data_IF_520110373880
#
_entry.id   IF_520110373880
#
_cell.length_a   1.000
_cell.length_b   1.000
_cell.length_c   1.000
_cell.angle_alpha   90.00
_cell.angle_beta   90.00
_cell.angle_gamma   90.00
#
_symmetry.space_group_name_H-M   'P 1'
#
loop_
_entity.id
_entity.type
_entity.pdbx_description
1 polymer ?
#
# COMPACT_ATOMS: atom_id res chain seq x y z
N UNK A 1 13.23 47.40 -1.91
CA UNK A 1 11.55 47.74 -0.85
C UNK A 1 11.19 46.40 -1.04
N UNK A 2 11.16 45.28 -0.41
CA UNK A 2 9.81 45.02 -0.38
C UNK A 2 8.31 45.46 -0.21
N UNK A 3 7.60 45.03 -1.00
CA UNK A 3 6.25 45.52 -1.23
C UNK A 3 4.96 44.70 -0.20
N UNK A 4 4.30 46.00 0.97
CA UNK A 4 3.73 45.58 1.82
C UNK A 4 3.00 44.76 1.89
N UNK A 5 2.02 44.63 0.66
CA UNK A 5 1.28 44.31 -0.24
C UNK A 5 0.65 42.88 -0.28
N UNK A 6 2.16 42.18 -1.22
CA UNK A 6 2.84 41.06 -1.63
C UNK A 6 2.93 39.94 -0.04
N UNK A 7 3.63 40.51 0.88
CA UNK A 7 4.28 40.00 1.75
C UNK A 7 2.90 40.09 3.07
N UNK A 8 1.79 40.95 2.91
CA UNK A 8 0.51 40.48 3.87
C UNK A 8 -0.40 39.03 2.91
N UNK A 9 -0.62 39.34 1.79
CA UNK A 9 -0.83 38.12 1.39
C UNK A 9 -0.51 36.89 0.83
N UNK A 10 1.09 36.86 0.94
CA UNK A 10 1.96 35.60 1.38
C UNK A 10 1.49 34.96 2.91
N UNK A 11 1.57 35.88 3.39
CA UNK A 11 1.01 35.51 4.98
C UNK A 11 0.07 34.66 5.20
N UNK A 12 -1.33 35.43 4.56
CA UNK A 12 -2.76 34.74 4.05
C UNK A 12 -2.63 33.46 3.70
N UNK A 13 -1.98 33.50 2.51
CA UNK A 13 -2.28 32.49 1.50
C UNK A 13 -1.26 31.39 2.58
N UNK A 14 -0.30 31.52 3.39
CA UNK A 14 0.48 30.56 4.43
C UNK A 14 -0.41 30.34 5.91
N UNK A 15 -1.11 30.94 6.13
CA UNK A 15 -2.20 30.65 7.41
C UNK A 15 -3.35 29.57 6.84
N UNK A 16 -3.79 29.86 5.67
CA UNK A 16 -4.69 29.10 5.03
C UNK A 16 -4.46 27.60 4.58
N UNK A 17 -2.83 27.63 4.19
CA UNK A 17 -2.39 26.33 3.76
C UNK A 17 -2.56 25.52 5.37
N UNK A 18 -2.16 25.80 6.44
CA UNK A 18 -1.71 25.55 7.35
C UNK A 18 -3.23 25.11 8.40
N UNK A 19 -4.03 25.84 8.09
CA UNK A 19 -5.33 25.67 8.51
C UNK A 19 -5.92 24.60 7.93
N UNK A 20 -5.60 24.13 6.62
CA UNK A 20 -6.13 23.39 5.64
C UNK A 20 -5.47 22.50 5.81
N UNK A 21 -4.22 22.00 6.05
CA UNK A 21 -3.44 20.88 6.18
C UNK A 21 -3.73 20.41 7.84
N UNK A 22 -3.93 21.37 8.96
CA UNK A 22 -4.60 20.98 10.27
C UNK A 22 -5.68 20.26 10.00
N UNK A 23 -6.61 21.04 8.80
CA UNK A 23 -8.24 20.23 9.31
C UNK A 23 -7.60 18.97 8.62
N UNK A 24 -7.59 18.81 7.85
CA UNK A 24 -6.92 17.49 7.15
C UNK A 24 -6.61 16.21 7.62
N UNK A 25 -5.64 16.72 9.37
CA UNK A 25 -4.71 15.93 10.38
C UNK A 25 -5.77 15.96 10.97
N UNK A 26 -7.24 16.53 11.93
CA UNK A 26 -8.09 16.40 12.68
C UNK A 26 -9.18 15.48 11.97
N UNK A 27 -9.51 15.30 10.55
CA UNK A 27 -10.39 14.48 9.85
C UNK A 27 -9.69 13.20 9.70
N UNK A 28 -8.39 12.85 9.39
CA UNK A 28 -7.30 11.90 9.38
C UNK A 28 -7.61 11.30 10.52
N UNK A 29 -6.84 11.68 11.94
CA UNK A 29 -6.90 11.20 12.92
C UNK A 29 -8.18 10.56 13.71
N UNK A 30 -9.19 11.66 13.21
CA UNK A 30 -10.70 10.62 13.68
C UNK A 30 -11.23 9.80 13.32
N UNK A 31 -10.81 9.57 11.64
CA UNK A 31 -10.94 8.15 10.97
C UNK A 31 -10.00 7.16 11.21
N UNK A 32 -9.19 7.44 11.50
CA UNK A 32 -7.88 6.23 11.49
C UNK A 32 -8.58 5.72 13.02
N UNK A 33 -8.89 6.44 14.54
CA UNK A 33 -9.37 6.02 15.28
C UNK A 33 -10.58 5.27 15.20
N UNK A 34 -11.48 5.54 14.24
CA UNK A 34 -12.73 4.85 13.94
C UNK A 34 -13.05 3.44 13.23
N UNK A 35 -11.65 3.74 12.37
CA UNK A 35 -11.50 2.55 11.60
C UNK A 35 -10.77 1.43 12.55
N UNK A 36 -9.77 1.60 13.43
CA UNK A 36 -9.31 0.62 13.99
C UNK A 36 -10.17 0.06 15.21
N UNK A 37 -11.05 0.78 15.79
CA UNK A 37 -12.12 0.33 16.77
C UNK A 37 -12.90 -0.57 15.77
N UNK A 38 -13.24 -0.53 14.66
CA UNK A 38 -14.40 -1.42 13.59
C UNK A 38 -13.42 -3.15 13.44
N UNK A 39 -11.89 -2.93 13.50
CA UNK A 39 -11.45 -4.17 13.14
C UNK A 39 -10.92 -4.39 14.80
N UNK A 40 -10.74 -3.73 15.50
CA UNK A 40 -11.34 -4.42 17.35
C UNK A 40 -12.24 -5.15 18.07
N UNK A 41 -13.25 -4.27 17.22
CA UNK A 41 -14.25 -4.96 17.75
C UNK A 41 -14.77 -6.46 17.21
N UNK A 42 -14.54 -5.95 16.14
CA UNK A 42 -15.27 -7.37 15.31
C UNK A 42 -14.54 -8.79 14.41
N UNK A 43 -13.16 -8.10 14.39
CA UNK A 43 -11.93 -9.12 13.88
C UNK A 43 -11.16 -10.66 14.56
N UNK A 44 -10.89 -10.04 15.47
CA UNK A 44 -10.28 -10.84 16.37
C UNK A 44 -11.05 -12.47 16.43
N UNK A 45 -9.96 -13.35 16.17
CA UNK A 45 -10.43 -14.76 16.74
C UNK A 45 -9.72 -15.18 18.08
N UNK A 46 -10.49 -15.12 19.14
CA UNK A 46 -10.23 -15.34 20.08
C UNK A 46 -9.80 -16.96 20.78
N UNK A 47 -10.45 -17.73 19.85
CA UNK A 47 -10.03 -18.84 19.98
C UNK A 47 -9.40 -19.63 19.42
N UNK A 48 -8.69 -19.44 18.16
CA UNK A 48 -7.52 -19.98 17.00
C UNK A 48 -6.48 -18.66 17.18
N UNK A 49 -6.72 -17.63 16.88
CA UNK A 49 -5.62 -16.50 16.76
C UNK A 49 -5.84 -16.13 15.47
N UNK A 50 -5.32 -15.10 15.30
CA UNK A 50 -5.69 -14.61 14.10
C UNK A 50 -6.96 -13.84 13.57
N UNK A 51 -7.15 -13.12 12.48
CA UNK A 51 -8.14 -12.35 12.50
C UNK A 51 -9.17 -12.91 11.43
N UNK A 52 -10.98 -12.37 11.69
CA UNK A 52 -11.37 -12.95 10.45
C UNK A 52 -11.76 -11.33 9.88
N UNK A 53 -11.38 -11.94 8.15
CA UNK A 53 -11.62 -10.39 7.55
C UNK A 53 -12.57 -10.09 6.49
N UNK A 54 -13.47 -11.44 6.21
CA UNK A 54 -14.63 -11.37 5.78
C UNK A 54 -15.94 -10.34 6.72
N UNK A 55 -15.92 -9.43 6.81
CA UNK A 55 -17.12 -8.37 7.49
C UNK A 55 -18.22 -8.05 7.09
N UNK A 56 -19.53 -8.25 7.17
CA UNK A 56 -20.43 -7.54 6.92
C UNK A 56 -20.25 -5.84 7.03
N UNK A 57 -21.26 -5.10 6.49
CA UNK A 57 -21.45 -3.62 6.84
C UNK A 57 -21.35 -3.50 8.13
N UNK A 58 -22.09 -3.94 9.21
CA UNK A 58 -22.13 -3.87 10.55
C UNK A 58 -20.73 -4.58 11.49
N UNK A 59 -19.78 -5.42 11.03
CA UNK A 59 -18.92 -6.32 11.50
C UNK A 59 -19.36 -7.38 11.48
N UNK A 60 -20.36 -8.07 11.80
CA UNK A 60 -20.69 -9.48 11.45
C UNK A 60 -19.89 -10.18 10.36
N UNK A 61 -19.30 -11.55 11.33
CA UNK A 61 -18.13 -12.36 10.06
C UNK A 61 -19.36 -12.75 9.58
N UNK A 62 -19.27 -13.33 8.33
CA UNK A 62 -19.95 -13.97 7.25
C UNK A 62 -19.37 -15.44 6.50
N UNK A 63 -17.51 -14.93 6.62
CA UNK A 63 -16.85 -16.04 6.12
C UNK A 63 -15.86 -16.06 7.29
N UNK A 64 -15.18 -17.00 7.48
CA UNK A 64 -14.78 -17.24 8.58
C UNK A 64 -13.07 -18.23 7.99
N UNK A 65 -12.97 -17.82 6.77
CA UNK A 65 -11.85 -18.31 5.65
C UNK A 65 -10.68 -17.40 6.28
N UNK A 66 -9.12 -17.82 6.42
CA UNK A 66 -8.41 -16.81 6.81
C UNK A 66 -7.52 -16.99 5.51
N UNK A 67 -7.34 -15.37 5.01
CA UNK A 67 -6.27 -15.45 4.00
C UNK A 67 -5.31 -14.94 4.39
N UNK A 68 -3.45 -15.68 4.17
CA UNK A 68 -2.73 -15.37 4.57
C UNK A 68 -2.15 -13.93 4.15
N UNK A 69 -2.15 -13.23 3.18
CA UNK A 69 -1.69 -11.61 3.03
C UNK A 69 -2.84 -11.15 3.86
N UNK A 70 -4.03 -11.08 4.41
CA UNK A 70 -4.75 -10.06 4.99
C UNK A 70 -4.26 -10.55 6.54
N UNK A 71 -3.63 -11.85 6.69
CA UNK A 71 -3.64 -11.97 8.47
C UNK A 71 -2.07 -11.04 8.49
N UNK A 72 -1.43 -11.17 7.21
CA UNK A 72 0.12 -10.94 7.69
C UNK A 72 0.14 -8.97 7.72
N UNK A 73 -0.97 -8.33 6.87
CA UNK A 73 -1.51 -6.98 6.50
C UNK A 73 -1.59 -6.84 8.05
N UNK A 74 -2.40 -7.51 8.41
CA UNK A 74 -3.11 -6.96 9.95
C UNK A 74 -2.35 -6.92 11.03
N UNK A 75 -1.80 -8.12 11.44
CA UNK A 75 -0.60 -7.91 12.18
C UNK A 75 0.52 -6.89 11.93
N UNK A 76 1.13 -7.04 10.58
CA UNK A 76 1.78 -5.64 10.77
C UNK A 76 1.61 -4.30 10.65
N UNK A 77 -0.30 -4.07 10.79
CA UNK A 77 -1.01 -2.72 10.53
C UNK A 77 -1.04 -2.77 12.56
N UNK A 78 -1.30 -3.32 13.25
CA UNK A 78 -1.76 -3.28 14.46
C UNK A 78 0.02 -3.44 14.87
N UNK A 79 0.92 -3.73 14.26
CA UNK A 79 2.53 -3.30 15.01
C UNK A 79 2.61 -1.82 14.62
N UNK A 80 2.32 -1.36 13.48
CA UNK A 80 2.94 -0.39 13.05
C UNK A 80 2.03 0.78 13.85
N UNK A 81 0.86 0.53 14.19
CA UNK A 81 0.35 1.49 15.04
C UNK A 81 0.42 1.57 16.81
N UNK A 82 0.76 0.76 17.16
CA UNK A 82 1.40 0.36 18.72
C UNK A 82 2.99 0.85 18.59
N UNK A 83 3.37 0.51 17.44
CA UNK A 83 5.34 1.47 17.50
C UNK A 83 5.19 2.59 17.26
N UNK A 84 4.01 3.17 16.50
CA UNK A 84 4.06 4.87 15.91
C UNK A 84 3.07 5.91 16.69
N UNK A 85 2.55 5.11 17.40
CA UNK A 85 1.40 6.12 17.73
C UNK A 85 0.88 5.40 19.32
N UNK A 86 1.08 6.88 20.50
CA UNK A 86 1.23 7.04 21.83
C UNK A 86 -0.34 6.33 22.14
N UNK A 87 -1.44 6.90 21.21
CA UNK A 87 -3.05 6.49 21.62
C UNK A 87 -3.34 5.01 21.07
N UNK A 88 -2.27 4.30 20.82
CA UNK A 88 -2.99 3.12 19.77
C UNK A 88 -1.39 1.96 21.26
N UNK A 89 -0.46 2.15 21.60
CA UNK A 89 0.28 2.00 22.36
C UNK A 89 -0.40 0.92 23.42
N UNK A 90 -1.29 -0.15 23.06
CA UNK A 90 -2.43 -0.97 24.08
C UNK A 90 -2.05 -2.28 24.16
N UNK A 91 -1.81 -3.04 25.07
CA UNK A 91 -2.03 -4.53 25.15
C UNK A 91 -2.96 -4.40 24.32
N UNK A 92 -4.33 -4.72 23.62
CA UNK A 92 -5.21 -5.61 22.85
C UNK A 92 -4.38 -5.19 21.35
N UNK A 93 -4.14 -4.20 21.42
CA UNK A 93 -3.22 -4.84 20.04
C UNK A 93 -1.97 -5.08 19.87
N UNK A 94 -1.42 -5.37 20.83
CA UNK A 94 -0.32 -6.17 21.13
C UNK A 94 -0.29 -7.46 20.85
N UNK A 95 -1.28 -7.71 21.85
CA UNK A 95 -1.30 -9.31 22.34
C UNK A 95 -2.63 -9.75 20.90
N UNK A 96 -3.13 -9.26 20.38
CA UNK A 96 -3.64 -9.36 19.16
C UNK A 96 -2.66 -9.50 18.01
N UNK A 97 -1.57 -9.01 17.75
CA UNK A 97 -0.59 -8.84 16.71
C UNK A 97 0.14 -10.36 16.50
N UNK A 98 0.41 -10.43 18.44
CA UNK A 98 0.97 -11.78 18.71
C UNK A 98 0.37 -12.96 18.59
N UNK A 99 -0.61 -12.69 18.40
CA UNK A 99 -1.86 -14.46 18.56
C UNK A 99 -2.09 -14.51 16.66
N UNK A 100 -1.88 -13.28 16.60
CA UNK A 100 -1.77 -13.67 14.28
C UNK A 100 -0.41 -13.98 14.21
N UNK A 101 0.21 -13.43 14.50
CA UNK A 101 2.08 -13.85 14.56
C UNK A 101 2.41 -15.47 14.82
N UNK A 102 1.87 -15.68 15.90
CA UNK A 102 1.77 -17.06 16.21
C UNK A 102 0.63 -18.21 15.06
N UNK A 103 -0.40 -17.80 14.79
CA UNK A 103 -1.51 -18.27 14.07
C UNK A 103 -0.90 -18.48 12.62
N UNK A 104 0.47 -17.70 12.06
CA UNK A 104 0.85 -17.26 10.91
C UNK A 104 2.33 -18.71 11.29
N UNK A 105 3.15 -18.68 12.00
CA UNK A 105 4.33 -19.13 12.01
C UNK A 105 3.83 -21.04 11.96
N UNK A 106 2.45 -21.30 12.85
CA UNK A 106 1.90 -22.77 13.13
C UNK A 106 1.06 -23.10 12.10
N UNK A 107 0.75 -22.40 11.03
CA UNK A 107 -0.09 -22.42 9.81
C UNK A 107 0.30 -22.24 8.42
N UNK A 108 0.91 -21.01 8.61
CA UNK A 108 0.89 -20.32 7.13
C UNK A 108 1.41 -21.00 5.99
N UNK A 109 2.68 -21.87 6.85
CA UNK A 109 3.55 -22.85 5.57
C UNK A 109 2.98 -24.01 5.37
N UNK A 110 2.52 -24.48 4.16
CA UNK A 110 2.13 -25.38 3.85
C UNK A 110 2.71 -27.27 4.18
N UNK A 111 4.05 -27.36 4.05
CA UNK A 111 4.96 -27.85 4.03
C UNK A 111 6.39 -27.77 4.47
N UNK A 112 6.59 -27.24 5.91
CA UNK A 112 7.77 -26.69 6.52
C UNK A 112 8.26 -28.09 6.43
N UNK A 113 9.78 -28.44 6.07
CA UNK A 113 10.88 -26.56 6.22
C UNK A 113 10.18 -26.19 4.80
N UNK A 114 9.87 -26.47 3.55
CA UNK A 114 9.40 -25.65 2.80
C UNK A 114 9.23 -24.18 3.12
N UNK A 115 9.18 -23.10 2.73
CA UNK A 115 9.12 -21.65 2.77
C UNK A 115 7.12 -21.37 2.59
N UNK A 116 7.19 -21.95 1.32
CA UNK A 116 5.65 -22.02 0.55
C UNK A 116 4.44 -21.26 1.42
N UNK A 117 3.66 -20.71 1.38
CA UNK A 117 2.70 -20.28 2.21
C UNK A 117 1.40 -20.80 1.40
N UNK A 118 -0.04 -21.39 2.07
CA UNK A 118 -1.01 -21.00 1.37
C UNK A 118 -1.54 -19.79 1.61
N UNK A 119 -2.51 -19.73 0.39
CA UNK A 119 -3.39 -18.53 0.29
C UNK A 119 -4.04 -18.72 1.06
N UNK A 120 -5.35 -19.81 1.32
CA UNK A 120 -6.04 -19.17 2.62
C UNK A 120 -6.41 -20.84 3.28
N UNK A 121 -6.20 -20.04 4.56
CA UNK A 121 -6.64 -21.28 5.18
C UNK A 121 -7.82 -21.52 5.69
N UNK A 122 -8.39 -22.10 6.28
CA UNK A 122 -9.74 -22.61 7.18
C UNK A 122 -9.37 -22.07 8.84
N UNK A 123 -10.29 -21.56 9.38
CA UNK A 123 -10.63 -20.91 10.79
C UNK A 123 -9.35 -21.17 11.81
N UNK A 124 -9.48 -22.99 11.77
CA UNK A 124 -8.47 -23.39 12.43
C UNK A 124 -6.82 -23.91 12.07
N UNK A 125 -6.86 -23.52 10.68
CA UNK A 125 -5.25 -23.61 10.23
C UNK A 125 -4.94 -24.29 9.42
N UNK A 126 -6.06 -24.94 8.84
CA UNK A 126 -6.08 -26.45 7.43
C UNK A 126 -5.71 -25.44 6.07
N UNK A 127 -4.70 -26.26 5.31
CA UNK A 127 -4.79 -25.42 4.01
C UNK A 127 -5.97 -25.50 3.33
N UNK A 128 -6.35 -24.65 2.08
CA UNK A 128 -7.54 -24.43 1.45
C UNK A 128 -7.14 -24.70 -0.16
N UNK A 129 -6.29 -23.84 -0.12
CA UNK A 129 -6.00 -23.10 -1.59
C UNK A 129 -4.05 -22.70 -1.25
N UNK A 130 -3.31 -23.08 -2.30
CA UNK A 130 -1.93 -22.23 -2.76
C UNK A 130 -2.10 -21.48 -4.11
N UNK A 131 -1.96 -20.37 -3.83
CA UNK A 131 -1.76 -19.26 -5.25
C UNK A 131 -0.04 -19.97 -5.85
N UNK A 132 0.36 -20.06 -6.64
CA UNK A 132 1.51 -19.45 -7.70
C UNK A 132 2.10 -18.35 -7.55
N UNK A 133 1.98 -17.64 -6.55
CA UNK A 133 2.73 -16.20 -6.77
C UNK A 133 3.45 -16.03 -5.40
N UNK A 134 4.16 -15.00 -4.70
CA UNK A 134 5.03 -14.82 -3.50
C UNK A 134 4.38 -13.91 -3.12
N UNK A 135 3.07 -13.64 -3.51
CA UNK A 135 2.21 -12.23 -2.13
C UNK A 135 1.73 -12.50 -0.81
N UNK A 136 1.61 -14.18 -0.57
CA UNK A 136 1.16 -14.29 0.53
C UNK A 136 2.44 -14.55 1.64
N UNK A 137 3.80 -15.11 0.63
CA UNK A 137 5.03 -14.94 1.40
C UNK A 137 5.55 -13.82 1.62
N UNK A 138 5.32 -12.72 0.85
CA UNK A 138 5.21 -11.32 1.50
C UNK A 138 4.54 -10.80 2.04
N UNK A 139 3.52 -10.95 2.58
CA UNK A 139 3.08 -10.39 4.05
C UNK A 139 3.24 -10.87 5.24
N UNK A 140 3.26 -12.49 5.01
CA UNK A 140 3.85 -12.73 5.96
C UNK A 140 5.40 -12.26 6.79
N UNK A 141 5.95 -12.50 5.78
CA UNK A 141 7.51 -11.45 5.76
C UNK A 141 7.51 -10.02 6.67
N UNK A 142 6.72 -8.88 5.74
CA UNK A 142 6.59 -7.95 6.61
C UNK A 142 6.00 -8.03 8.56
N UNK A 143 5.01 -9.04 8.68
CA UNK A 143 4.07 -8.90 9.21
C UNK A 143 5.52 -9.75 10.91
N UNK A 144 6.43 -10.95 10.25
CA UNK A 144 7.24 -10.98 11.18
C UNK A 144 8.12 -9.83 11.19
N UNK A 145 8.33 -9.13 10.42
CA UNK A 145 9.20 -8.32 10.04
C UNK A 145 9.33 -7.08 11.66
N UNK A 146 7.62 -6.37 11.32
CA UNK A 146 7.37 -6.06 12.34
C UNK A 146 6.79 -6.73 14.02
N UNK A 147 6.54 -7.44 14.08
CA UNK A 147 6.51 -8.34 15.18
C UNK A 147 7.51 -8.29 15.97
N UNK A 148 9.27 -8.46 15.08
CA UNK A 148 10.79 -8.65 15.65
C UNK A 148 10.80 -7.41 16.31
N UNK A 149 10.14 -6.16 15.61
CA UNK A 149 10.46 -4.33 16.03
C UNK A 149 9.72 -4.48 16.90
N UNK A 150 8.57 -4.52 17.68
CA UNK A 150 7.72 -4.21 18.98
C UNK A 150 7.94 -5.50 20.05
N UNK A 151 8.65 -6.40 19.79
CA UNK A 151 8.32 -7.70 20.58
C UNK A 151 10.43 -7.99 21.05
N UNK A 152 11.09 -7.58 19.73
CA UNK A 152 12.60 -8.14 20.34
C UNK A 152 13.12 -9.04 20.28
N UNK A 153 11.77 -10.07 20.08
CA UNK A 153 12.48 -12.06 19.49
C UNK A 153 12.67 -11.90 18.59
N UNK A 154 14.28 -12.04 18.23
CA UNK A 154 14.86 -12.78 17.48
C UNK A 154 14.47 -13.92 16.45
N UNK A 155 13.55 -15.10 17.08
CA UNK A 155 12.99 -15.71 16.28
C UNK A 155 11.91 -15.45 14.66
N UNK A 156 10.96 -14.10 15.43
CA UNK A 156 10.33 -13.31 14.25
C UNK A 156 11.37 -12.30 12.80
N UNK A 157 12.92 -12.24 13.69
CA UNK A 157 13.68 -11.53 12.41
C UNK A 157 13.87 -12.56 11.55
N UNK A 158 14.18 -13.49 12.14
CA UNK A 158 15.02 -14.72 11.62
C UNK A 158 14.16 -15.16 10.30
N UNK A 159 12.85 -15.26 10.83
CA UNK A 159 11.67 -15.72 9.82
C UNK A 159 11.71 -15.09 8.98
N UNK A 160 11.81 -13.41 9.26
CA UNK A 160 11.67 -12.65 8.25
C UNK A 160 12.88 -12.81 6.87
N UNK A 161 14.02 -12.79 7.54
CA UNK A 161 15.21 -12.94 6.87
C UNK A 161 15.14 -13.77 5.64
N UNK A 162 14.72 -14.99 6.41
CA UNK A 162 14.61 -16.81 5.64
C UNK A 162 13.33 -16.62 4.80
N UNK A 163 12.67 -16.24 4.87
CA UNK A 163 11.25 -16.18 4.06
C UNK A 163 11.73 -14.88 3.30
N UNK A 164 12.21 -13.80 3.37
CA UNK A 164 13.25 -12.81 2.24
C UNK A 164 13.86 -13.31 1.26
N UNK A 165 14.65 -14.10 2.02
CA UNK A 165 15.77 -14.85 1.10
C UNK A 165 14.81 -15.59 -0.09
N UNK A 166 14.12 -16.25 0.62
CA UNK A 166 13.86 -17.48 -0.33
C UNK A 166 12.72 -16.93 -1.60
N UNK A 167 12.23 -15.68 -1.04
CA UNK A 167 11.27 -14.76 -2.20
C UNK A 167 11.85 -14.16 -3.37
N UNK A 168 13.33 -13.51 -2.90
CA UNK A 168 13.74 -12.59 -3.60
C UNK A 168 14.80 -14.50 -4.92
N UNK A 169 14.71 -15.38 -3.95
CA UNK A 169 15.53 -16.64 -4.99
C UNK A 169 14.40 -16.99 -5.68
N UNK A 170 13.27 -16.71 -5.56
CA UNK A 170 12.64 -17.43 -6.38
C UNK A 170 11.93 -16.15 -7.68
N UNK A 171 12.32 -14.98 -7.15
CA UNK A 171 11.70 -13.88 -8.05
C UNK A 171 13.48 -13.67 -9.27
N UNK A 172 14.49 -14.37 -8.29
CA UNK A 172 15.25 -13.53 -9.10
C UNK A 172 16.48 -14.62 -9.88
N UNK A 173 16.51 -16.21 -9.25
CA UNK A 173 17.19 -17.21 -9.83
C UNK A 173 16.40 -18.35 -10.08
N UNK A 174 15.34 -19.16 -9.24
CA UNK A 174 14.81 -20.08 -9.81
C UNK A 174 13.48 -20.20 -8.97
N UNK A 175 12.16 -20.08 -9.93
CA UNK A 175 10.87 -20.14 -9.49
C UNK A 175 10.15 -21.73 -9.84
N UNK A 176 11.49 -22.59 -8.82
CA UNK A 176 10.90 -23.96 -9.04
C UNK A 176 10.31 -23.65 -7.51
N UNK A 177 9.32 -24.30 -6.88
CA UNK A 177 9.04 -24.46 -5.66
C UNK A 177 7.68 -23.19 -5.75
N UNK A 178 7.39 -22.33 -6.86
CA UNK A 178 6.50 -22.01 -6.63
C UNK A 178 4.95 -22.68 -6.92
N UNK A 179 5.56 -23.80 -7.77
CA UNK A 179 4.03 -24.42 -8.57
C UNK A 179 3.74 -24.31 -9.91
N UNK A 180 4.36 -22.94 -10.65
CA UNK A 180 4.36 -22.26 -11.89
C UNK A 180 4.11 -23.77 -13.11
N UNK A 181 3.27 -24.34 -13.71
CA UNK A 181 4.16 -25.09 -15.12
C UNK A 181 4.32 -23.84 -16.04
N UNK A 182 5.63 -24.17 -16.74
CA UNK A 182 6.52 -23.94 -17.85
C UNK A 182 5.16 -24.32 -19.37
N UNK A 183 4.75 -23.20 -19.85
CA UNK A 183 3.98 -23.45 -21.58
C UNK A 183 4.26 -23.24 -22.64
N UNK A 184 4.71 -23.65 -23.37
CA UNK A 184 5.35 -23.16 -24.53
C UNK A 184 4.58 -21.73 -25.07
N UNK A 185 3.20 -21.28 -25.23
CA UNK A 185 2.54 -20.44 -25.58
C UNK A 185 2.63 -19.15 -24.19
N UNK A 186 3.37 -19.11 -22.83
CA UNK A 186 3.12 -18.26 -22.01
C UNK A 186 4.36 -17.24 -22.78
N UNK A 187 3.37 -15.99 -22.65
CA UNK A 187 3.77 -14.88 -22.88
C UNK A 187 5.04 -14.14 -21.55
N UNK A 188 6.30 -14.21 -22.48
CA UNK A 188 7.52 -13.21 -21.92
C UNK A 188 7.04 -11.91 -21.03
N UNK A 189 6.29 -12.01 -19.77
CA UNK A 189 5.62 -11.08 -19.53
C UNK A 189 6.67 -10.57 -18.07
N UNK A 190 6.92 -9.40 -17.70
CA UNK A 190 6.90 -9.20 -15.84
C UNK A 190 6.01 -8.17 -15.65
N UNK A 191 5.30 -8.10 -14.69
CA UNK A 191 4.01 -7.55 -13.92
C UNK A 191 5.08 -6.27 -12.57
N UNK A 192 4.92 -5.27 -13.12
CA UNK A 192 5.24 -4.51 -12.21
C UNK A 192 4.74 -4.72 -10.65
N UNK A 193 3.98 -5.32 -10.22
CA UNK A 193 3.66 -6.15 -8.89
C UNK A 193 4.94 -6.47 -8.39
N UNK A 194 5.60 -7.05 -8.74
CA UNK A 194 6.81 -7.83 -8.04
C UNK A 194 7.37 -7.32 -7.71
N UNK A 195 8.69 -5.83 -8.39
CA UNK A 195 9.65 -5.37 -7.91
C UNK A 195 9.21 -4.49 -6.82
N UNK A 196 7.50 -3.93 -7.29
CA UNK A 196 7.05 -3.19 -6.32
C UNK A 196 6.83 -4.15 -4.82
N UNK A 197 6.66 -5.07 -4.95
CA UNK A 197 6.17 -5.73 -3.51
C UNK A 197 7.38 -6.12 -2.56
N UNK A 198 8.65 -6.17 -3.70
CA UNK A 198 9.78 -6.53 -3.19
C UNK A 198 10.89 -5.27 -2.80
N UNK A 199 10.52 -4.58 -3.38
CA UNK A 199 11.29 -2.74 -2.93
C UNK A 199 10.38 -2.62 -1.97
N UNK A 200 8.77 -2.94 -1.77
CA UNK A 200 8.24 -2.17 -0.19
C UNK A 200 9.00 -3.09 0.91
N UNK A 201 9.35 -4.62 0.52
CA UNK A 201 10.13 -5.21 1.46
C UNK A 201 11.28 -4.64 2.23
N UNK A 202 12.05 -4.89 1.02
CA UNK A 202 13.52 -3.77 1.62
C UNK A 202 13.29 -2.95 2.19
N UNK A 203 12.68 -2.04 2.25
CA UNK A 203 12.09 -1.02 2.58
C UNK A 203 11.75 -0.89 4.40
N UNK A 204 10.96 -2.05 4.66
CA UNK A 204 10.53 -2.40 5.73
C UNK A 204 11.37 -3.05 6.40
N UNK A 205 12.41 -4.34 6.24
CA UNK A 205 13.48 -4.86 6.58
C UNK A 205 14.64 -4.10 7.32
N UNK A 206 14.87 -2.62 5.96
CA UNK A 206 16.06 -2.04 5.99
C UNK A 206 15.64 -1.07 7.17
N UNK A 207 14.76 -0.54 7.35
CA UNK A 207 14.11 0.36 8.51
C UNK A 207 14.94 0.60 9.75
N UNK A 208 15.48 1.40 10.24
CA UNK A 208 16.70 1.26 11.26
C UNK A 208 17.43 0.36 11.05
N UNK A 209 18.30 0.05 10.14
CA UNK A 209 18.66 -1.43 10.34
C UNK A 209 19.82 -1.60 9.42
N UNK A 210 21.40 -0.90 9.41
CA UNK A 210 22.19 -0.97 8.72
C UNK A 210 22.94 -2.24 7.76
N UNK A 211 22.58 -2.76 8.99
CA UNK A 211 23.01 -4.42 8.52
C UNK A 211 22.09 -5.10 7.17
N UNK A 212 20.93 -5.20 6.85
CA UNK A 212 20.36 -5.26 6.49
C UNK A 212 19.81 -4.26 5.15
N UNK A 213 19.95 -2.94 5.44
CA UNK A 213 20.37 -1.96 4.45
C UNK A 213 21.48 -2.27 3.49
N UNK A 214 22.28 -2.68 3.91
CA UNK A 214 23.65 -3.21 3.17
C UNK A 214 23.17 -4.96 2.36
N UNK A 215 22.90 -5.55 3.17
CA UNK A 215 22.55 -6.62 2.34
C UNK A 215 21.83 -6.71 1.49
N UNK A 216 20.81 -5.79 1.41
CA UNK A 216 19.65 -5.37 0.19
C UNK A 216 19.99 -4.79 -0.60
N UNK A 217 20.82 -3.57 -0.66
CA UNK A 217 21.21 -2.40 -1.06
C UNK A 217 20.80 -2.72 -2.62
N UNK A 218 21.36 -3.56 -3.57
CA UNK A 218 21.59 -4.08 -4.52
C UNK A 218 20.29 -4.60 -4.92
N UNK A 219 20.03 -5.05 -4.22
CA UNK A 219 18.25 -5.68 -4.55
C UNK A 219 17.26 -4.37 -4.83
N UNK A 220 17.21 -3.52 -3.42
CA UNK A 220 16.42 -2.38 -3.81
C UNK A 220 16.94 -1.39 -5.22
N UNK A 221 17.95 -1.32 -5.65
CA UNK A 221 18.46 -0.79 -6.78
C UNK A 221 17.59 -1.03 -8.19
N UNK A 222 17.76 -2.59 -7.97
CA UNK A 222 17.51 -3.90 -9.17
C UNK A 222 15.17 -3.52 -9.05
N UNK A 223 15.25 -3.17 -7.97
CA UNK A 223 13.56 -2.86 -8.08
C UNK A 223 13.25 -1.83 -8.54
N UNK A 224 14.01 -0.77 -8.34
CA UNK A 224 13.99 0.51 -8.13
C UNK A 224 14.02 0.70 -10.24
N UNK A 225 14.87 0.06 -10.72
CA UNK A 225 15.11 0.15 -12.01
C UNK A 225 13.92 -1.20 -13.12
N UNK A 226 13.67 -2.16 -12.52
CA UNK A 226 12.58 -2.66 -12.72
C UNK A 226 11.10 -1.53 -12.82
N UNK A 227 10.89 -1.55 -11.95
CA UNK A 227 9.87 -0.83 -12.03
C UNK A 227 9.59 0.44 -12.77
N UNK A 228 10.95 1.50 -13.00
CA UNK A 228 11.06 2.49 -14.07
C UNK A 228 11.12 2.03 -15.50
N UNK A 229 11.31 0.70 -16.18
CA UNK A 229 11.00 0.09 -16.77
C UNK A 229 9.69 -0.15 -17.80
N UNK A 230 8.90 0.27 -16.49
CA UNK A 230 7.30 0.23 -17.23
C UNK A 230 6.50 1.35 -17.77
N UNK A 231 7.36 2.24 -17.84
CA UNK A 231 7.37 3.88 -18.85
C UNK A 231 7.37 3.44 -19.86
N UNK A 232 6.39 3.26 -20.95
CA UNK A 232 6.48 3.36 -22.35
C UNK A 232 5.76 4.39 -23.21
N UNK A 233 5.90 3.80 -23.93
CA UNK A 233 5.47 5.40 -25.22
C UNK A 233 5.72 6.19 -25.09
N UNK A 234 7.31 6.79 -25.57
CA UNK A 234 8.20 7.91 -25.35
C UNK A 234 7.65 8.28 -23.49
N UNK A 235 7.54 8.26 -22.87
CA UNK A 235 7.50 8.80 -21.22
C UNK A 235 5.74 8.94 -20.78
N UNK A 236 4.73 8.52 -22.19
CA UNK A 236 3.85 8.87 -22.19
C UNK A 236 2.65 7.91 -21.42
N UNK A 237 3.13 6.51 -21.30
CA UNK A 237 2.32 5.87 -20.56
C UNK A 237 2.75 4.79 -19.43
N UNK A 238 2.01 4.11 -18.08
CA UNK A 238 2.50 3.47 -17.69
C UNK A 238 1.99 2.27 -17.97
N UNK A 239 2.69 1.33 -18.71
CA UNK A 239 1.82 -0.45 -18.60
C UNK A 239 2.51 -1.38 -17.26
N UNK A 240 1.35 -1.94 -17.36
CA UNK A 240 1.50 -2.65 -16.06
C UNK A 240 2.12 -3.50 -16.15
N UNK A 241 2.23 -4.26 -17.48
CA UNK A 241 3.33 -5.71 -17.90
C UNK A 241 3.87 -5.38 -18.99
N UNK A 242 5.27 -5.35 -19.10
CA UNK A 242 6.44 -5.48 -19.90
C UNK A 242 7.19 -6.69 -20.33
N UNK A 243 7.84 -6.43 -21.34
CA UNK A 243 9.07 -7.74 -21.30
C UNK A 243 10.10 -7.73 -20.54
N UNK A 244 10.54 -9.09 -20.94
CA UNK A 244 11.84 -9.47 -19.52
C UNK A 244 13.25 -8.30 -20.02
N UNK A 245 13.36 -7.51 -21.50
CA UNK A 245 14.00 -6.25 -21.46
C UNK A 245 13.08 -5.33 -21.00
N UNK A 246 12.56 -5.05 -20.81
CA UNK A 246 11.77 -3.81 -20.97
C UNK A 246 11.31 -3.46 -21.49
N UNK A 247 10.43 -4.01 -22.62
CA UNK A 247 9.80 -3.46 -23.97
C UNK A 247 8.63 -3.79 -23.30
N UNK A 248 7.85 -2.84 -24.47
CA UNK A 248 6.40 -2.97 -24.31
C UNK A 248 6.16 -4.06 -25.17
N UNK A 249 4.63 -4.83 -24.74
CA UNK A 249 4.16 -6.34 -25.20
C UNK A 249 3.05 -5.66 -26.00
N UNK A 250 2.74 -7.12 -27.10
CA UNK A 250 1.55 -6.72 -28.06
C UNK A 250 0.44 -7.42 -26.92
N UNK A 251 -0.79 -6.92 -27.94
CA UNK A 251 -2.28 -7.07 -27.17
C UNK A 251 -2.66 -6.83 -26.32
N UNK A 252 -4.06 -7.62 -25.50
CA UNK A 252 -4.33 -6.93 -24.57
C UNK A 252 -3.23 -6.58 -22.81
N UNK A 253 -2.68 -7.48 -23.29
CA UNK A 253 -1.55 -7.96 -21.92
C UNK A 253 -0.50 -6.71 -21.53
N UNK A 254 0.05 -5.84 -22.99
CA UNK A 254 0.79 -5.21 -23.36
C UNK A 254 0.40 -3.93 -22.86
N UNK A 255 -1.47 -3.62 -23.21
CA UNK A 255 -2.51 -2.49 -23.29
C UNK A 255 -2.18 -2.23 -21.94
N UNK A 256 -2.14 -3.30 -20.98
CA UNK A 256 -3.11 -3.19 -19.80
C UNK A 256 -2.73 -1.46 -18.57
N UNK A 257 -3.27 -0.99 -18.11
CA UNK A 257 -2.60 -0.22 -17.07
C UNK A 257 -3.40 -0.58 -15.88
N UNK A 258 -3.01 0.26 -14.57
CA UNK A 258 -3.48 -0.09 -13.53
C UNK A 258 -3.01 1.35 -12.64
N UNK A 259 -4.08 2.30 -12.66
CA UNK A 259 -3.29 3.74 -12.17
C UNK A 259 -3.01 3.70 -10.75
N UNK A 260 -3.78 2.35 -10.17
CA UNK A 260 -3.13 2.41 -8.59
C UNK A 260 -2.20 1.68 -8.24
N UNK A 261 -1.70 1.14 -9.12
CA UNK A 261 -0.56 0.38 -9.00
C UNK A 261 0.84 1.23 -9.44
N UNK A 262 0.60 2.09 -10.24
CA UNK A 262 1.29 3.25 -11.07
C UNK A 262 1.28 3.83 -9.70
N UNK A 263 0.64 4.84 -9.20
CA UNK A 263 0.56 5.45 -8.05
C UNK A 263 1.04 5.14 -6.79
N UNK A 264 0.68 3.90 -6.45
CA UNK A 264 1.65 3.24 -5.40
C UNK A 264 2.77 2.78 -6.18
N UNK A 265 3.50 2.55 -6.96
CA UNK A 265 4.65 2.52 -7.11
C UNK A 265 5.27 3.63 -6.90
N UNK A 266 4.91 4.96 -6.85
CA UNK A 266 5.02 5.80 -7.19
C UNK A 266 5.87 6.41 -5.71
N UNK A 267 4.84 5.87 -4.64
CA UNK A 267 5.42 6.82 -3.28
C UNK A 267 6.38 5.47 -2.34
N UNK A 268 6.19 4.21 -2.86
CA UNK A 268 7.39 3.28 -2.96
C UNK A 268 8.85 3.78 -3.20
N UNK A 269 8.56 4.54 -4.93
CA UNK A 269 10.21 4.66 -5.60
C UNK A 269 10.48 6.21 -4.50
N UNK A 270 9.40 7.42 -4.26
CA UNK A 270 9.74 8.53 -3.89
C UNK A 270 10.43 8.12 -2.19
N UNK A 271 9.80 6.75 -1.53
CA UNK A 271 10.89 6.73 -0.22
C UNK A 271 12.28 6.22 -0.64
N UNK A 272 12.82 5.41 -1.90
CA UNK A 272 13.42 5.43 -2.31
C UNK A 272 14.68 6.45 -2.78
N UNK A 273 14.14 7.42 -3.41
CA UNK A 273 14.81 8.55 -4.22
C UNK A 273 14.98 9.21 -2.99
N UNK A 274 14.29 9.37 -1.56
CA UNK A 274 14.42 9.77 -0.56
C UNK A 274 15.51 9.73 0.48
N UNK A 275 15.90 8.24 0.33
CA UNK A 275 16.74 7.83 1.25
C UNK A 275 18.29 7.69 0.12
N UNK A 276 18.01 7.92 -1.01
CA UNK A 276 19.23 8.20 -2.06
C UNK A 276 20.08 9.46 -1.70
N UNK A 277 19.07 10.70 -1.69
CA UNK A 277 19.12 11.86 -1.67
C UNK A 277 19.02 12.48 -3.27
N UNK A 278 18.35 11.79 -4.28
CA UNK A 278 18.48 12.29 -5.30
C UNK A 278 17.09 12.69 -6.17
N UNK A 279 17.41 14.11 -5.93
CA UNK A 279 16.43 15.06 -6.32
C UNK A 279 16.04 15.00 -7.89
N UNK A 280 16.73 14.67 -8.60
CA UNK A 280 16.71 14.43 -10.21
C UNK A 280 15.00 13.21 -10.33
N UNK A 281 15.74 12.23 -9.47
CA UNK A 281 14.45 10.87 -9.85
C UNK A 281 13.34 10.88 -8.89
N UNK A 282 13.44 12.06 -8.05
CA UNK A 282 12.41 12.22 -7.62
C UNK A 282 11.13 13.47 -8.32
N UNK A 283 11.94 14.27 -9.57
CA UNK A 283 11.11 14.64 -10.34
C UNK A 283 10.55 13.78 -10.93
N UNK A 284 11.32 12.80 -11.91
CA UNK A 284 11.20 12.42 -12.41
C UNK A 284 9.79 11.23 -11.81
N UNK A 285 10.48 10.83 -10.82
CA UNK A 285 8.86 10.22 -10.09
C UNK A 285 7.53 11.03 -10.15
N UNK A 286 7.81 12.14 -9.56
CA UNK A 286 6.24 12.93 -9.21
C UNK A 286 5.46 12.80 -10.92
N UNK A 287 6.41 13.11 -12.19
CA UNK A 287 6.10 13.36 -13.26
C UNK A 287 5.19 12.05 -14.26
N UNK A 288 6.18 10.66 -13.79
CA UNK A 288 5.80 9.52 -14.23
C UNK A 288 4.71 8.68 -13.23
N UNK A 289 4.94 8.64 -12.45
CA UNK A 289 4.29 7.98 -11.05
C UNK A 289 3.06 8.27 -10.62
N UNK A 290 3.07 9.43 -10.27
CA UNK A 290 2.17 10.45 -10.04
C UNK A 290 1.04 10.90 -10.75
N UNK A 291 1.76 12.12 -11.30
CA UNK A 291 1.38 12.77 -12.26
C UNK A 291 0.26 12.35 -13.66
N UNK A 292 1.35 11.09 -14.31
CA UNK A 292 0.77 10.91 -15.20
C UNK A 292 -0.48 9.69 -15.36
N UNK A 293 -0.25 9.14 -13.98
CA UNK A 293 -1.60 7.96 -14.02
C UNK A 293 -2.51 8.24 -13.46
N UNK A 294 -2.50 9.71 -12.54
CA UNK A 294 -3.58 10.68 -12.18
C UNK A 294 -4.26 10.88 -13.18
N UNK A 295 -3.82 11.82 -14.28
CA UNK A 295 -4.14 12.38 -15.36
C UNK A 295 -5.32 11.37 -16.01
N UNK A 296 -4.50 9.84 -16.50
CA UNK A 296 -5.10 9.19 -17.28
C UNK A 296 -6.24 8.80 -16.47
N UNK A 297 -5.89 8.30 -14.88
CA UNK A 297 -6.78 7.51 -14.51
C UNK A 297 -8.07 7.87 -13.99
N UNK A 298 -8.26 9.56 -13.70
CA UNK A 298 -8.93 9.80 -12.91
C UNK A 298 -10.49 10.15 -14.00
N UNK A 299 -11.37 9.67 -13.46
CA UNK A 299 -12.66 9.87 -13.98
C UNK A 299 -13.02 11.43 -14.00
N UNK A 300 -13.30 12.14 -15.60
CA UNK A 300 -13.41 13.36 -15.55
C UNK A 300 -15.02 13.35 -15.29
N UNK A 301 -15.88 12.55 -15.50
CA UNK A 301 -17.07 12.33 -15.44
C UNK A 301 -17.38 12.77 -14.27
N UNK A 302 -17.41 11.84 -13.49
CA UNK A 302 -17.87 10.97 -12.12
C UNK A 302 -16.70 11.46 -10.82
N UNK A 303 -15.34 11.30 -11.44
CA UNK A 303 -14.39 11.26 -9.94
C UNK A 303 -14.45 10.05 -9.90
N UNK A 304 -12.89 10.22 -9.23
CA UNK A 304 -12.37 8.68 -8.65
C UNK A 304 -11.63 7.94 -10.15
N UNK A 305 -10.84 7.17 -9.35
CA UNK A 305 -9.97 6.84 -9.90
C UNK A 305 -10.02 5.37 -10.65
N UNK A 306 -10.18 4.95 -12.05
CA UNK A 306 -10.54 3.58 -12.53
C UNK A 306 -9.42 2.45 -11.99
N UNK A 307 -9.86 1.62 -11.94
CA UNK A 307 -9.49 0.15 -11.46
C UNK A 307 -8.30 -0.14 -12.37
N UNK A 308 -8.95 -0.56 -13.80
CA UNK A 308 -8.38 -0.77 -14.93
C UNK A 308 -8.31 -0.04 -16.07
N UNK A 309 -7.57 0.20 -17.17
CA UNK A 309 -8.08 0.68 -18.12
C UNK A 309 -6.86 -0.23 -19.54
N UNK A 310 -7.17 -0.09 -20.64
CA UNK A 310 -6.57 -0.05 -21.82
C UNK A 310 -6.24 0.55 -22.57
N UNK A 311 -4.48 0.65 -22.50
CA UNK A 311 -3.84 2.60 -23.07
C UNK A 311 -4.39 2.73 -24.08
N UNK A 312 -4.61 2.17 -24.83
CA UNK A 312 -5.46 2.67 -26.55
C UNK A 312 -6.64 2.56 -26.71
N UNK A 313 -7.95 2.62 -25.10
CA UNK A 313 -9.04 2.69 -25.07
C UNK A 313 -10.07 1.70 -25.96
N UNK A 314 -9.14 0.25 -26.29
CA UNK A 314 -9.93 -0.92 -26.06
C UNK A 314 -10.30 -1.61 -25.21
N UNK A 315 -11.00 -2.90 -25.38
CA UNK A 315 -11.32 -3.96 -23.96
C UNK A 315 -10.17 -4.33 -22.83
N UNK A 316 -10.49 -3.77 -21.91
CA UNK A 316 -9.77 -3.88 -20.84
C UNK A 316 -9.98 -5.53 -20.29
N UNK A 317 -9.07 -6.19 -19.68
CA UNK A 317 -9.08 -7.76 -19.21
C UNK A 317 -9.74 -8.06 -18.18
N UNK A 318 -10.18 -6.78 -17.47
CA UNK A 318 -11.25 -7.10 -16.21
C UNK A 318 -12.89 -6.59 -16.44
N UNK A 319 -13.70 -6.93 -16.29
CA UNK A 319 -14.98 -6.68 -16.50
C UNK A 319 -15.49 -4.89 -15.49
N UNK A 320 -14.71 -5.33 -14.40
CA UNK A 320 -15.00 -4.51 -13.00
C UNK A 320 -13.99 -3.19 -13.79
N UNK A 321 -13.39 -2.86 -14.60
CA UNK A 321 -12.12 -1.70 -14.88
C UNK A 321 -12.87 -0.51 -14.56
N UNK A 322 -14.03 -0.35 -14.45
CA UNK A 322 -14.56 0.96 -14.09
C UNK A 322 -15.32 1.51 -12.75
N UNK A 323 -15.08 0.26 -12.31
CA UNK A 323 -15.64 0.38 -11.02
C UNK A 323 -13.74 1.42 -10.51
N UNK A 324 -14.51 1.57 -9.29
CA UNK A 324 -13.82 2.90 -8.19
C UNK A 324 -13.58 2.33 -6.57
N UNK A 325 -12.64 1.99 -7.16
CA UNK A 325 -12.20 0.91 -5.06
C UNK A 325 -11.47 1.90 -4.74
N UNK A 326 -11.25 0.91 -2.66
CA UNK A 326 -10.49 2.04 -1.70
C UNK A 326 -9.39 1.55 -2.11
N UNK A 327 -8.39 0.81 -2.55
CA UNK A 327 -7.11 1.22 -2.25
C UNK A 327 -6.42 2.06 -3.48
N UNK A 328 -6.96 2.36 -4.56
CA UNK A 328 -6.15 2.79 -5.23
C UNK A 328 -6.44 4.45 -4.84
N UNK A 329 -7.32 4.46 -4.07
CA UNK A 329 -7.59 5.87 -3.94
C UNK A 329 -6.96 6.43 -2.63
N UNK A 330 -6.67 5.09 -1.34
CA UNK A 330 -6.08 5.30 -0.62
C UNK A 330 -4.50 5.54 -0.63
N UNK A 331 -4.18 4.38 -1.42
CA UNK A 331 -2.59 4.84 -2.25
C UNK A 331 -2.50 6.15 -3.19
N UNK A 332 -3.51 6.33 -3.76
CA UNK A 332 -3.18 8.23 -3.97
C UNK A 332 -3.07 9.60 -3.16
N UNK A 333 -3.61 9.18 -1.92
CA UNK A 333 -3.61 10.20 -1.01
C UNK A 333 -2.61 9.96 -0.41
N UNK A 334 -1.68 8.98 -0.30
CA UNK A 334 -0.23 8.52 0.49
C UNK A 334 0.51 9.59 -0.43
N UNK A 335 0.50 8.76 -1.93
CA UNK A 335 1.43 9.13 -2.79
C UNK A 335 1.62 10.48 -3.15
N UNK A 336 0.68 11.57 -3.24
CA UNK A 336 0.42 13.06 -3.72
C UNK A 336 0.66 13.68 -2.18
N UNK A 337 0.05 13.54 -1.06
CA UNK A 337 0.77 14.14 0.28
C UNK A 337 2.14 13.78 0.59
N UNK A 338 2.80 12.77 0.16
CA UNK A 338 4.21 12.63 0.03
C UNK A 338 5.10 13.29 -0.85
N UNK A 339 4.89 13.27 -2.18
CA UNK A 339 5.18 14.00 -3.23
C UNK A 339 5.42 15.38 -2.92
N UNK A 340 4.38 16.25 -1.92
CA UNK A 340 3.91 17.57 -1.89
C UNK A 340 4.97 17.81 -0.58
N UNK A 341 5.42 16.87 -0.16
CA UNK A 341 6.21 16.61 1.47
C UNK A 341 7.37 16.93 0.96
N UNK A 342 7.95 16.13 -0.16
CA UNK A 342 9.22 16.21 -0.57
C UNK A 342 9.83 17.24 -1.14
N UNK A 343 8.70 17.21 -2.10
CA UNK A 343 8.58 18.43 -3.42
C UNK A 343 8.73 20.41 -3.16
N UNK A 344 7.76 19.92 -2.20
CA UNK A 344 6.56 21.69 -1.64
C UNK A 344 6.35 22.24 -3.03
N UNK A 345 6.19 21.59 -4.00
CA UNK A 345 5.00 21.60 -5.37
C UNK A 345 3.57 21.62 -4.57
N UNK A 346 3.31 22.56 -4.97
CA UNK A 346 1.61 23.03 -4.35
C UNK A 346 0.48 22.13 -5.67
N UNK A 347 1.00 21.98 -6.54
CA UNK A 347 0.18 21.32 -7.28
C UNK A 347 -0.51 20.23 -6.75
N UNK A 348 0.99 19.25 -6.01
CA UNK A 348 0.49 18.29 -5.65
C UNK A 348 -0.40 17.87 -4.31
N UNK A 349 -0.45 19.17 -3.43
CA UNK A 349 -1.62 19.23 -2.40
C UNK A 349 -2.73 19.24 -2.87
N UNK A 350 -2.68 19.89 -4.32
CA UNK A 350 -3.90 20.07 -4.67
C UNK A 350 -4.87 19.23 -4.98
N UNK A 351 -4.02 18.11 -5.93
CA UNK A 351 -4.45 16.91 -5.81
C UNK A 351 -5.10 16.01 -4.65
N UNK A 352 -3.94 16.34 -3.92
CA UNK A 352 -4.12 15.26 -2.25
C UNK A 352 -5.29 15.64 -1.72
N UNK A 353 -5.92 17.06 -1.88
CA UNK A 353 -7.47 17.23 -1.43
C UNK A 353 -8.74 17.31 -2.27
N UNK A 354 -8.10 16.86 -3.68
CA UNK A 354 -9.24 16.37 -4.70
C UNK A 354 -9.35 14.90 -4.46
N UNK A 355 -8.13 14.21 -4.57
CA UNK A 355 -8.63 12.30 -4.13
C UNK A 355 -9.23 12.59 -2.75
N UNK A 356 -8.84 13.07 -1.64
CA UNK A 356 -8.89 12.93 -0.36
C UNK A 356 -10.55 13.23 0.32
N UNK A 357 -10.84 14.53 -0.99
CA UNK A 357 -12.95 15.07 -0.87
C UNK A 357 -13.20 14.03 -1.25
N UNK A 358 -12.96 13.33 -2.29
CA UNK A 358 -13.75 12.64 -3.15
C UNK A 358 -13.80 11.12 -2.49
N UNK A 359 -12.43 10.78 -1.94
CA UNK A 359 -12.84 9.32 -1.08
C UNK A 359 -13.60 9.49 0.27
N UNK A 360 -13.47 10.38 0.81
CA UNK A 360 -13.96 10.88 2.06
C UNK A 360 -15.52 10.36 2.25
N UNK A 361 -16.00 11.12 0.59
CA UNK A 361 -17.05 11.37 0.28
C UNK A 361 -17.79 10.44 0.51
N UNK A 362 -17.45 9.19 -0.83
CA UNK A 362 -18.00 7.98 -1.37
C UNK A 362 -17.55 6.97 -0.49
N UNK A 363 -16.52 6.71 0.43
CA UNK A 363 -16.51 5.35 0.67
C UNK A 363 -16.58 5.52 2.09
N UNK A 364 -16.76 6.37 2.81
CA UNK A 364 -16.82 6.76 4.34
C UNK A 364 -18.88 5.99 4.61
N UNK A 365 -18.31 5.24 5.91
CA UNK A 365 -19.73 4.95 6.34
C UNK A 365 -19.79 5.55 7.75
N UNK A 366 -20.89 6.39 8.08
CA UNK A 366 -21.13 7.46 9.17
C UNK A 366 -22.22 6.62 10.08
N UNK A 367 -22.43 5.50 10.05
CA UNK A 367 -23.41 4.34 10.71
C UNK A 367 -22.37 3.24 11.51
N UNK A 368 -21.48 2.92 10.97
CA UNK A 368 -20.69 1.32 11.01
C UNK A 368 -19.31 1.78 11.40
N UNK A 369 -18.43 2.59 11.07
CA UNK A 369 -17.29 2.77 10.99
C UNK A 369 -16.44 1.92 9.56
N UNK A 370 -15.57 2.18 9.54
CA UNK A 370 -14.91 1.57 8.50
C UNK A 370 -15.06 2.13 7.21
N UNK A 371 -14.26 2.15 6.19
CA UNK A 371 -14.70 2.33 4.90
C UNK A 371 -15.43 1.51 3.80
N UNK A 372 -16.45 1.62 2.95
CA UNK A 372 -16.67 0.80 1.78
C UNK A 372 -15.86 0.36 0.71
N UNK A 373 -15.43 -0.76 -0.07
CA UNK A 373 -14.30 -0.89 -0.58
C UNK A 373 -14.92 -0.89 -2.03
N UNK A 374 -16.06 -0.76 -2.73
CA UNK A 374 -16.48 -1.42 -4.06
C UNK A 374 -17.38 -0.54 -4.43
N UNK A 375 -17.27 0.56 -5.22
CA UNK A 375 -18.25 1.77 -5.57
C UNK A 375 -18.57 1.69 -7.02
N UNK A 376 -19.69 1.57 -7.54
CA UNK A 376 -19.64 1.82 -9.09
C UNK A 376 -19.00 3.22 -9.99
N UNK A 377 -19.11 3.02 -11.14
CA UNK A 377 -18.48 4.13 -11.92
C UNK A 377 -19.26 5.64 -11.33
N UNK A 378 -20.01 5.61 -11.13
CA UNK A 378 -20.61 7.01 -11.15
C UNK A 378 -20.74 7.37 -9.12
N UNK A 379 -19.86 6.53 -8.34
CA UNK A 379 -19.60 6.65 -7.14
C UNK A 379 -20.10 6.29 -6.02
N UNK A 380 -21.56 5.19 -6.49
CA UNK A 380 -22.37 4.90 -5.74
C UNK A 380 -21.47 3.38 -5.13
N UNK A 381 -22.13 3.00 -3.54
CA UNK A 381 -21.89 1.53 -3.36
C UNK A 381 -22.31 0.59 -4.12
N UNK A 382 -21.13 -0.39 -4.77
CA UNK A 382 -22.05 -1.53 -5.60
C UNK A 382 -22.13 -2.59 -4.43
N UNK A 383 -20.77 -2.55 -3.81
CA UNK A 383 -20.27 -3.98 -2.88
C UNK A 383 -20.13 -3.39 -1.35
N UNK A 384 -21.47 -3.58 -0.40
CA UNK A 384 -21.61 -3.01 1.17
C UNK A 384 -20.62 -3.65 2.32
N UNK A 385 -20.09 -4.80 2.07
CA UNK A 385 -19.48 -5.22 2.98
C UNK A 385 -17.90 -4.19 3.57
N UNK A 386 -17.65 -5.02 4.87
CA UNK A 386 -16.11 -3.87 5.16
C UNK A 386 -15.14 -4.35 4.77
N UNK A 387 -14.99 -5.98 4.73
CA UNK A 387 -13.73 -6.84 5.25
C UNK A 387 -14.57 -8.12 3.58
N UNK A 388 -13.19 -8.69 3.16
CA UNK A 388 -13.18 -9.93 1.99
C UNK A 388 -12.49 -10.50 2.14
N UNK A 389 -11.87 -11.20 0.59
CA UNK A 389 -10.50 -11.75 0.44
C UNK A 389 -9.79 -11.15 -0.04
N UNK A 390 -10.03 -9.88 0.14
CA UNK A 390 -9.17 -8.59 -0.67
C UNK A 390 -9.29 -7.59 0.12
N UNK A 391 -10.04 -7.26 0.87
CA UNK A 391 -9.79 -5.89 1.61
C UNK A 391 -9.88 -6.62 3.18
N UNK A 392 -9.17 -5.90 3.68
CA UNK A 392 -8.44 -6.67 4.92
C UNK A 392 -8.21 -4.96 5.66
N UNK A 393 -7.86 -5.11 6.82
CA UNK A 393 -7.36 -4.04 8.08
C UNK A 393 -6.14 -3.43 7.17
N UNK A 394 -5.79 -3.08 6.53
CA UNK A 394 -4.32 -2.22 5.66
C UNK A 394 -4.28 -1.47 5.08
N UNK A 395 -5.25 -1.03 3.30
CA UNK A 395 -5.00 0.01 2.84
C UNK A 395 -5.71 1.36 3.95
N UNK A 396 -6.49 1.31 3.91
CA UNK A 396 -7.51 2.34 4.36
C UNK A 396 -6.53 3.26 5.83
N UNK A 397 -6.34 2.19 7.11
CA UNK A 397 -5.66 2.32 8.19
C UNK A 397 -4.22 2.55 8.18
N UNK A 398 -3.89 2.12 7.13
CA UNK A 398 -2.11 2.57 6.67
C UNK A 398 -2.18 3.82 6.26
N UNK A 399 -3.29 4.30 4.92
CA UNK A 399 -3.61 5.75 4.55
C UNK A 399 -3.46 6.15 5.51
N UNK A 400 -4.41 6.44 6.63
CA UNK A 400 -4.99 7.16 7.01
C UNK A 400 -3.68 7.93 8.80
N UNK A 401 -3.13 6.23 8.59
CA UNK A 401 -1.72 6.70 9.88
C UNK A 401 -0.77 7.55 8.73
N UNK A 402 -0.34 6.99 8.00
CA UNK A 402 0.85 7.63 6.81
C UNK A 402 0.32 9.20 7.27
N UNK A 403 -0.62 9.67 6.14
CA UNK A 403 -1.19 10.57 5.91
C UNK A 403 -0.97 11.87 7.19
N UNK A 404 -1.85 11.05 8.35
CA UNK A 404 -1.24 11.50 9.85
C UNK A 404 -0.36 12.12 10.28
N UNK A 405 1.10 11.24 10.21
CA UNK A 405 2.23 11.36 10.04
C UNK A 405 2.73 12.80 9.24
N UNK A 406 2.37 12.51 8.13
CA UNK A 406 2.96 13.46 7.02
C UNK A 406 2.58 15.14 7.66
N UNK A 407 1.07 14.99 7.71
CA UNK A 407 0.30 16.02 7.93
C UNK A 407 1.00 16.58 9.58
N UNK A 408 1.33 15.99 10.07
CA UNK A 408 2.02 16.65 11.36
C UNK A 408 3.37 16.94 11.28
N UNK A 409 4.24 16.01 10.27
CA UNK A 409 5.47 16.61 9.76
C UNK A 409 5.32 18.25 9.28
N UNK A 410 4.33 18.37 8.39
CA UNK A 410 4.06 19.31 8.00
C UNK A 410 4.10 20.39 8.25
N UNK A 411 3.01 20.79 8.83
CA UNK A 411 2.86 21.20 10.47
C UNK A 411 3.32 21.58 11.32
N UNK A 412 4.66 20.73 11.61
CA UNK A 412 5.79 20.98 12.74
C UNK A 412 6.64 22.06 11.88
N UNK A 413 7.34 21.98 10.46
CA UNK A 413 8.11 22.49 9.75
C UNK A 413 7.49 23.70 9.73
N UNK A 414 6.40 24.03 9.47
CA UNK A 414 5.77 25.68 9.00
C UNK A 414 5.89 26.43 10.58
N UNK A 415 6.40 25.31 11.74
CA UNK A 415 6.25 26.32 13.29
C UNK A 415 7.58 26.88 13.63
N UNK A 416 8.70 26.26 12.79
CA UNK A 416 10.34 25.93 13.16
C UNK A 416 10.80 27.66 13.34
N UNK A 417 10.89 27.91 13.71
CA UNK A 417 11.65 29.75 13.54
C UNK A 417 12.29 29.68 11.93
N UNK A 418 12.45 30.53 11.36
CA UNK A 418 13.26 31.23 10.53
C UNK A 418 14.76 30.72 10.93
N UNK A 419 15.35 30.04 10.40
CA UNK A 419 17.23 29.90 10.80
C UNK A 419 18.12 28.88 10.99
N UNK A 420 16.62 28.17 11.51
CA UNK A 420 16.86 26.74 12.07
C UNK A 420 17.17 25.91 10.63
N UNK A 421 18.27 25.43 9.88
CA UNK A 421 18.62 24.68 8.72
C UNK A 421 19.16 23.46 9.20
#
# INVERSE_FOLDING_TARGET
TKDPGLEFSWKIDMEKERASLQAWKDRVAKELDSVVAFWLQHSHDQEHGGFFTCLARNGQVYDDLKYIWLQGRQVWMYCRLYRNFERFRRAELLDAAKAGGEFLLRFARVAPPAKKCAFVLTRDGRPVKVQRTIFSECFYTIAMNELWRVTKESRYQNEAVEMMDQIVHWVREDPAGLGRPQLSGTPDAESMAVPMMLMNLVDQLSEEDEALTKKYAELWDWCAQRILQHVQRDGKAILENVSHDGKELTGCLGRHQNPGHAIEAGWFLLQYARKKGDAKLRAHIIDKFLLLPFRSGWDAEHGGLFYFQDVDGFCPTQLEWDMKLWWPHNEAMISFLMGYRDSGDPALLQIFNQVAEYTFKHFHDPENGEWFGYLNREGKVALNFKGGPFKGCFHVPRCLAMCEKMLGDLLHRGSAPAGSK
#
